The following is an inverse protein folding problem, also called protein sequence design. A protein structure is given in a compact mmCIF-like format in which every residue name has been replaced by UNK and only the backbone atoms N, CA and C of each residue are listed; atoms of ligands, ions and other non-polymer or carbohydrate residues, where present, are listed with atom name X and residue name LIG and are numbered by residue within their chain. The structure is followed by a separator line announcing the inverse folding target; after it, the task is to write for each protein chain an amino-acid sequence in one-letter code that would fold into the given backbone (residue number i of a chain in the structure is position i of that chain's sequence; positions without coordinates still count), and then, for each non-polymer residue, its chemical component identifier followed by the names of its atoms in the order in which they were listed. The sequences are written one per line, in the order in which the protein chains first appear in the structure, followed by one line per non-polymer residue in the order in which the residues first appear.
data_IF_096696284351
#
_entry.id   IF_096696284351
#
_cell.length_a   1.000
_cell.length_b   1.000
_cell.length_c   1.000
_cell.angle_alpha   90.00
_cell.angle_beta   90.00
_cell.angle_gamma   90.00
#
_symmetry.space_group_name_H-M   'P 1'
#
loop_
_entity.id
_entity.type
_entity.pdbx_description
1 polymer ?
#
# COMPACT_ATOMS: atom_id res chain seq x y z
N UNK A 1 14.43 -9.45 -20.41
CA UNK A 1 13.00 -8.82 -20.02
C UNK A 1 13.05 -7.75 -19.46
N UNK A 2 12.57 -6.99 -20.53
CA UNK A 2 12.62 -5.68 -19.19
C UNK A 2 12.03 -5.50 -18.32
N UNK A 3 12.33 -5.60 -17.07
CA UNK A 3 11.57 -5.01 -15.91
C UNK A 3 10.66 -4.04 -15.84
N UNK A 4 9.39 -4.12 -15.98
CA UNK A 4 8.42 -3.54 -15.53
C UNK A 4 8.42 -2.97 -13.94
N UNK A 5 9.05 -1.86 -14.53
CA UNK A 5 8.54 -1.07 -12.81
C UNK A 5 6.89 -0.69 -12.81
N UNK A 6 6.42 -0.62 -11.40
CA UNK A 6 5.18 -0.39 -11.13
C UNK A 6 5.45 0.75 -9.94
N UNK A 7 4.90 1.58 -10.20
CA UNK A 7 4.30 2.58 -8.99
C UNK A 7 2.86 2.47 -8.41
N UNK A 8 2.96 2.42 -7.58
CA UNK A 8 1.51 2.58 -6.62
C UNK A 8 1.11 4.00 -6.00
N UNK A 9 0.39 4.80 -6.69
CA UNK A 9 0.03 6.04 -6.01
C UNK A 9 -0.86 5.59 -4.51
N UNK A 10 -0.71 6.20 -3.25
CA UNK A 10 -1.57 5.89 -2.32
C UNK A 10 -2.10 7.29 -1.63
N UNK A 11 -3.30 7.84 -2.12
CA UNK A 11 -3.89 8.89 -2.03
C UNK A 11 -5.16 8.66 -0.85
N UNK A 12 -4.95 7.18 -0.81
CA UNK A 12 -5.53 6.75 1.00
C UNK A 12 -5.18 6.76 2.09
N UNK A 13 -3.41 6.68 2.00
CA UNK A 13 -2.60 6.76 2.91
C UNK A 13 -2.27 7.82 3.36
N UNK A 14 -2.07 8.89 1.89
CA UNK A 14 -1.89 10.28 2.63
C UNK A 14 -3.17 11.08 2.98
N UNK A 15 -4.42 10.46 2.59
CA UNK A 15 -5.02 11.76 3.58
C UNK A 15 -5.84 10.87 5.15
N UNK A 16 -5.38 9.48 5.66
CA UNK A 16 -6.19 9.00 6.47
C UNK A 16 -5.37 9.85 8.12
N UNK A 17 -4.52 10.78 7.84
CA UNK A 17 -3.91 11.28 9.00
C UNK A 17 -4.17 12.62 8.85
N UNK A 18 -5.19 12.94 7.51
CA UNK A 18 -4.95 14.80 7.63
C UNK A 18 -6.55 14.66 8.73
N UNK A 19 -6.73 15.78 9.71
CA UNK A 19 -7.51 15.70 11.00
C UNK A 19 -9.07 16.35 10.49
N UNK A 20 -8.84 17.07 9.52
CA UNK A 20 -10.26 17.98 8.87
C UNK A 20 -10.89 17.37 7.98
N UNK A 21 -11.65 16.70 8.04
CA UNK A 21 -12.57 16.38 6.88
C UNK A 21 -12.53 17.00 5.66
N UNK A 22 -11.93 16.37 4.55
CA UNK A 22 -11.58 16.34 2.83
C UNK A 22 -13.03 16.08 2.36
N UNK A 23 -13.78 17.27 1.67
CA UNK A 23 -15.18 17.10 1.24
C UNK A 23 -14.67 16.23 0.26
N UNK A 24 -16.09 14.95 0.19
CA UNK A 24 -15.95 14.05 -1.00
C UNK A 24 -15.64 14.08 -2.13
N UNK A 25 -16.18 15.32 -2.76
CA UNK A 25 -15.87 16.24 -3.89
C UNK A 25 -14.93 16.27 -4.33
N UNK A 26 -13.60 16.39 -3.44
CA UNK A 26 -12.41 16.91 -3.62
C UNK A 26 -11.35 15.31 -3.82
N UNK A 27 -11.60 14.91 -2.87
CA UNK A 27 -11.62 13.10 -3.17
C UNK A 27 -11.55 12.61 -4.44
N UNK A 28 -12.86 12.70 -5.03
CA UNK A 28 -13.28 11.92 -6.45
C UNK A 28 -12.32 12.60 -7.09
N UNK A 29 -12.60 14.45 -7.51
CA UNK A 29 -11.83 14.55 -8.28
C UNK A 29 -10.33 14.85 -8.16
N UNK A 30 -9.27 14.64 -7.08
CA UNK A 30 -7.94 13.72 -6.96
C UNK A 30 -7.90 12.70 -7.66
N UNK A 31 -8.78 11.34 -7.59
CA UNK A 31 -8.32 10.09 -7.49
C UNK A 31 -8.94 9.93 -9.24
N UNK A 32 -9.99 10.66 -9.65
CA UNK A 32 -9.80 11.04 -11.40
C UNK A 32 -9.13 11.54 -11.94
N UNK A 33 -8.44 12.68 -10.89
CA UNK A 33 -6.99 13.16 -12.02
C UNK A 33 -5.87 11.97 -11.39
N UNK A 34 -5.92 11.43 -10.48
CA UNK A 34 -4.43 10.20 -10.76
C UNK A 34 -4.63 9.01 -11.52
N UNK A 35 -6.30 8.75 -12.09
CA UNK A 35 -6.24 7.70 -12.91
C UNK A 35 -5.88 7.98 -14.29
N UNK A 36 -5.68 9.55 -14.51
CA UNK A 36 -5.16 9.65 -15.73
C UNK A 36 -3.58 9.97 -16.12
N UNK A 37 -3.30 9.59 -14.74
CA UNK A 37 -1.14 9.51 -14.76
C UNK A 37 -1.08 8.11 -15.51
N UNK A 38 -2.01 7.23 -15.30
CA UNK A 38 -1.34 5.93 -15.62
C UNK A 38 -0.51 4.95 -14.68
N UNK A 39 -0.44 5.15 -13.44
CA UNK A 39 -0.46 4.12 -12.18
C UNK A 39 -1.01 2.82 -12.84
N UNK A 40 0.07 2.27 -12.01
CA UNK A 40 0.01 0.55 -11.96
C UNK A 40 -1.36 0.59 -10.94
N UNK A 41 -1.52 1.09 -10.08
CA UNK A 41 -2.73 0.80 -8.90
C UNK A 41 -2.54 2.31 -8.31
N UNK A 42 -3.92 2.32 -7.75
CA UNK A 42 -4.33 3.50 -6.66
C UNK A 42 -4.86 2.89 -5.96
N UNK A 43 -4.37 3.24 -4.33
CA UNK A 43 -4.55 2.87 -3.30
C UNK A 43 -5.85 3.98 -2.78
N UNK A 44 -7.11 3.72 -2.94
CA UNK A 44 -8.06 4.96 -3.61
C UNK A 44 -9.02 4.98 -2.25
N UNK A 45 -9.00 3.81 -0.97
CA UNK A 45 -9.71 4.48 -0.67
C UNK A 45 -10.07 3.11 0.27
N UNK A 46 -11.03 2.85 1.57
CA UNK A 46 -10.73 2.19 3.29
C UNK A 46 -12.39 1.59 3.22
N UNK A 47 -12.45 0.56 3.34
CA UNK A 47 -13.86 -0.40 3.95
C UNK A 47 -13.91 -0.80 5.42
N UNK A 48 -12.65 -0.50 6.20
CA UNK A 48 -11.83 0.01 7.88
C UNK A 48 -12.95 0.75 8.38
N UNK A 49 -13.33 0.40 9.69
CA UNK A 49 -14.40 1.13 10.34
C UNK A 49 -14.12 2.73 10.39
N UNK A 50 -15.45 3.43 9.85
CA UNK A 50 -15.30 5.04 9.87
C UNK A 50 -15.18 5.64 11.30
N UNK A 51 -15.23 4.56 12.65
CA UNK A 51 -14.77 5.03 13.64
C UNK A 51 -13.27 5.10 13.68
N UNK A 52 -12.42 4.22 13.43
CA UNK A 52 -10.92 4.43 13.51
C UNK A 52 -10.76 5.12 12.42
N UNK A 53 -11.17 5.12 11.52
CA UNK A 53 -10.68 5.72 10.10
C UNK A 53 -11.60 7.58 9.63
N UNK A 54 -12.18 8.40 10.34
CA UNK A 54 -13.65 8.91 9.98
C UNK A 54 -12.97 9.45 8.39
N UNK A 55 -11.88 10.02 8.32
CA UNK A 55 -11.56 10.50 6.94
C UNK A 55 -11.67 9.68 5.49
N UNK A 56 -12.22 8.18 5.85
CA UNK A 56 -12.57 7.50 5.00
C UNK A 56 -14.22 6.69 4.54
N UNK A 57 -14.23 7.53 5.17
CA UNK A 57 -16.10 7.15 5.53
C UNK A 57 -16.98 7.00 4.47
N UNK A 58 -16.46 7.93 3.53
CA UNK A 58 -16.98 8.33 2.09
C UNK A 58 -16.39 7.17 1.14
N UNK A 59 -15.76 6.62 1.43
CA UNK A 59 -15.08 5.17 0.24
C UNK A 59 -16.42 5.07 -0.35
N UNK A 60 -17.55 4.60 -0.34
CA UNK A 60 -18.24 3.76 -0.85
C UNK A 60 -18.97 4.98 -1.88
N UNK A 61 -19.32 5.87 -1.55
CA UNK A 61 -19.99 7.43 -2.46
C UNK A 61 -18.44 7.49 -3.25
N UNK A 62 -17.25 7.44 -2.85
CA UNK A 62 -16.20 7.52 -4.29
C UNK A 62 -16.73 6.72 -5.36
N UNK A 63 -16.39 6.00 -4.65
CA UNK A 63 -16.39 4.63 -5.55
C UNK A 63 -17.51 4.58 -6.90
N UNK A 64 -18.65 4.36 -6.06
CA UNK A 64 -19.66 4.93 -7.00
C UNK A 64 -19.64 6.10 -8.05
N UNK A 65 -19.17 7.27 -7.92
CA UNK A 65 -18.82 8.45 -8.42
C UNK A 65 -17.70 8.27 -9.84
N UNK A 66 -16.97 6.62 -9.58
CA UNK A 66 -16.18 6.41 -10.28
C UNK A 66 -16.43 4.85 -10.84
N UNK A 67 -17.75 4.88 -10.97
CA UNK A 67 -18.48 3.65 -11.86
C UNK A 67 -17.99 3.76 -12.92
N UNK A 68 -18.60 4.59 -14.39
CA UNK A 68 -18.24 5.32 -15.07
C UNK A 68 -17.08 5.65 -15.96
N UNK A 69 -16.17 5.69 -14.70
CA UNK A 69 -14.75 6.33 -15.05
C UNK A 69 -13.59 5.19 -16.21
N UNK A 70 -13.11 6.03 -17.17
CA UNK A 70 -12.40 5.11 -18.03
C UNK A 70 -11.11 4.79 -17.24
N UNK A 71 -10.53 3.32 -16.99
CA UNK A 71 -9.32 3.34 -15.75
C UNK A 71 -7.79 2.63 -16.58
N UNK A 72 -7.95 2.57 -17.94
CA UNK A 72 -7.18 1.91 -18.91
C UNK A 72 -6.97 0.70 -17.66
N UNK A 73 -5.48 1.05 -17.92
CA UNK A 73 -4.90 0.00 -17.16
C UNK A 73 -4.73 -0.42 -15.55
N UNK A 74 -5.14 0.88 -15.09
CA UNK A 74 -5.20 1.47 -13.57
C UNK A 74 -5.61 0.23 -12.68
N UNK A 75 -5.48 -0.27 -11.77
CA UNK A 75 -6.05 -1.26 -10.72
C UNK A 75 -6.59 -0.04 -9.64
N UNK A 76 -7.81 -0.14 -8.96
CA UNK A 76 -7.94 0.73 -7.66
C UNK A 76 -7.90 -0.72 -6.66
N UNK A 77 -7.35 -0.33 -5.82
CA UNK A 77 -7.22 -1.02 -4.40
C UNK A 77 -7.85 -0.40 -3.56
N UNK A 78 -8.33 -1.34 -2.44
CA UNK A 78 -9.16 -0.46 -0.90
C UNK A 78 -9.11 -1.28 0.04
N UNK A 79 -8.32 -0.49 1.17
CA UNK A 79 -8.07 -1.40 2.65
C UNK A 79 -9.27 -2.03 3.02
N UNK A 80 -9.27 -3.61 3.36
CA UNK A 80 -10.06 -3.97 4.09
C UNK A 80 -9.45 -4.54 5.45
N UNK A 81 -10.68 -4.92 6.75
CA UNK A 81 -9.58 -5.22 7.83
C UNK A 81 -10.20 -6.52 8.15
N UNK A 82 -11.35 -7.16 7.81
CA UNK A 82 -12.24 -7.94 7.83
C UNK A 82 -13.08 -8.32 6.63
N UNK A 83 -13.63 -9.28 7.21
CA UNK A 83 -14.37 -9.73 5.57
C UNK A 83 -15.97 -9.40 5.78
N UNK A 84 -16.44 -8.33 6.74
CA UNK A 84 -17.24 -7.15 6.32
C UNK A 84 -16.92 -6.57 5.40
N UNK A 85 -15.72 -5.59 5.53
CA UNK A 85 -14.88 -5.04 4.75
C UNK A 85 -14.76 -5.07 3.26
N UNK A 86 -14.40 -6.96 3.68
CA UNK A 86 -14.26 -7.43 1.87
C UNK A 86 -14.86 -7.66 1.25
N UNK A 87 -16.44 -8.22 1.48
CA UNK A 87 -18.00 -8.16 0.85
C UNK A 87 -18.52 -6.63 0.53
N UNK A 88 -18.04 -5.69 1.65
CA UNK A 88 -18.44 -4.31 0.82
C UNK A 88 -17.77 -4.01 -0.12
N UNK A 89 -16.26 -4.07 -0.48
CA UNK A 89 -15.64 -3.47 -1.17
C UNK A 89 -15.20 -4.45 -2.63
N UNK A 90 -15.49 -5.30 -2.31
CA UNK A 90 -15.94 -6.89 -3.39
C UNK A 90 -17.23 -6.10 -4.31
N UNK A 91 -18.46 -5.60 -3.70
CA UNK A 91 -19.07 -5.30 -4.72
C UNK A 91 -19.24 -4.55 -5.62
N UNK A 92 -18.08 -3.65 -5.78
CA UNK A 92 -17.76 -2.23 -6.34
C UNK A 92 -16.73 -2.90 -7.92
N UNK A 93 -17.57 -3.27 -9.26
CA UNK A 93 -16.75 -3.85 -10.12
C UNK A 93 -15.37 -3.40 -10.32
N UNK A 94 -15.42 -2.18 -10.07
CA UNK A 94 -14.17 -1.43 -10.55
C UNK A 94 -12.91 -1.44 -9.78
N UNK A 95 -12.69 -2.00 -8.35
CA UNK A 95 -12.01 -2.63 -6.76
C UNK A 95 -11.68 -3.81 -7.43
N UNK A 96 -10.30 -4.08 -7.94
CA UNK A 96 -9.68 -5.02 -8.66
C UNK A 96 -8.51 -5.48 -7.19
N UNK A 97 -8.52 -4.80 -6.34
CA UNK A 97 -7.29 -5.55 -5.21
C UNK A 97 -8.25 -5.02 -4.26
N UNK A 98 -8.02 -5.68 -3.14
CA UNK A 98 -8.27 -5.81 -1.86
C UNK A 98 -7.38 -5.55 -0.92
N UNK A 99 -6.69 -4.92 -0.28
CA UNK A 99 -5.60 -4.65 0.37
C UNK A 99 -5.48 -4.78 1.54
N UNK A 100 -4.88 -5.94 2.78
CA UNK A 100 -5.18 -6.49 3.76
C UNK A 100 -3.94 -6.50 4.56
N UNK A 101 -3.89 -5.20 5.64
CA UNK A 101 -2.90 -5.49 6.72
C UNK A 101 -2.77 -6.37 7.30
N UNK A 102 -1.42 -7.20 7.30
CA UNK A 102 -1.39 -7.99 8.19
C UNK A 102 0.26 -7.24 9.11
N UNK A 103 0.79 -7.62 10.15
CA UNK A 103 1.38 -7.55 10.69
C UNK A 103 2.36 -8.77 11.18
N UNK A 104 3.71 -8.71 11.01
CA UNK A 104 4.69 -9.51 12.15
C UNK A 104 4.58 -9.40 13.54
N UNK A 105 4.31 -7.78 13.61
CA UNK A 105 4.74 -7.65 15.67
C UNK A 105 3.22 -8.03 16.17
N UNK A 106 3.19 -8.79 17.14
CA UNK A 106 1.63 -9.25 17.67
C UNK A 106 1.47 -7.87 18.61
N UNK A 107 2.06 -7.12 18.41
CA UNK A 107 1.44 -5.76 19.76
C UNK A 107 0.86 -5.18 18.50
N UNK A 108 1.19 -4.32 17.43
CA UNK A 108 1.15 -4.10 16.65
C UNK A 108 -0.26 -4.38 15.79
N UNK A 109 0.03 -5.88 15.78
CA UNK A 109 -1.38 -6.52 14.84
C UNK A 109 -2.61 -6.12 15.88
N UNK A 110 -2.31 -6.45 17.31
CA UNK A 110 -3.49 -6.50 18.25
C UNK A 110 -3.99 -4.73 18.04
N UNK A 111 -3.03 -3.59 18.27
CA UNK A 111 -3.06 -2.34 18.48
C UNK A 111 -4.38 -1.81 16.88
N UNK A 112 -3.85 -2.95 15.86
CA UNK A 112 -4.61 -1.97 14.38
C UNK A 112 -5.95 -3.02 14.29
N UNK A 113 -6.01 -4.40 14.36
CA UNK A 113 -7.25 -4.50 14.17
C UNK A 113 -7.68 -5.38 15.34
N UNK A 114 -7.10 -5.49 16.24
CA UNK A 114 -7.56 -6.23 17.46
C UNK A 114 -7.67 -7.75 17.23
N UNK A 115 -6.53 -8.66 16.70
CA UNK A 115 -6.55 -9.54 16.32
C UNK A 115 -4.77 -10.12 16.67
N UNK A 116 -4.68 -11.16 17.12
CA UNK A 116 -3.38 -11.68 16.87
C UNK A 116 -3.08 -11.99 15.88
N UNK A 117 -2.00 -11.91 15.65
CA UNK A 117 -0.95 -12.69 14.33
C UNK A 117 -1.49 -13.80 13.79
N UNK A 118 -2.01 -14.82 14.35
CA UNK A 118 -2.90 -16.13 14.14
C UNK A 118 -4.26 -15.84 13.60
N UNK A 119 -5.65 -15.13 14.03
CA UNK A 119 -6.73 -14.77 13.99
C UNK A 119 -6.16 -13.23 12.25
N UNK A 120 -5.34 -13.16 12.66
CA UNK A 120 -5.46 -11.96 11.53
C UNK A 120 -5.08 -13.23 10.02
N UNK A 121 -4.02 -13.55 9.96
CA UNK A 121 -4.18 -14.88 9.19
C UNK A 121 -4.92 -15.63 8.39
N UNK A 122 -5.97 -16.08 9.51
CA UNK A 122 -7.40 -16.43 9.47
C UNK A 122 -8.29 -15.94 8.85
N UNK A 123 -8.36 -14.27 9.45
CA UNK A 123 -8.83 -13.55 8.69
C UNK A 123 -8.27 -13.29 7.06
N UNK A 124 -7.30 -13.24 6.65
CA UNK A 124 -6.74 -13.42 5.94
C UNK A 124 -7.27 -14.19 4.09
N UNK A 125 -7.13 -15.64 5.30
CA UNK A 125 -7.58 -17.08 4.62
C UNK A 125 -8.77 -16.54 3.74
N UNK A 126 -10.14 -15.75 4.94
CA UNK A 126 -11.18 -15.93 4.78
C UNK A 126 -11.58 -14.52 3.42
N UNK A 127 -11.09 -13.71 3.56
CA UNK A 127 -10.65 -12.30 3.15
C UNK A 127 -10.47 -12.94 1.30
N UNK A 128 -9.49 -13.61 1.61
CA UNK A 128 -9.18 -14.49 0.08
C UNK A 128 -9.84 -15.40 -1.01
N UNK A 129 -10.78 -16.12 0.06
CA UNK A 129 -11.57 -16.97 -0.58
C UNK A 129 -13.32 -15.89 -1.70
N UNK A 130 -13.39 -14.79 -0.09
CA UNK A 130 -14.11 -13.49 -0.52
C UNK A 130 -13.99 -13.36 -2.39
N UNK A 131 -12.80 -12.54 -2.16
CA UNK A 131 -11.77 -11.58 -3.25
C UNK A 131 -11.88 -13.16 -4.65
N UNK A 132 -11.39 -13.94 -4.34
CA UNK A 132 -11.76 -15.20 -5.12
C UNK A 132 -13.22 -15.35 -5.69
N UNK A 133 -13.91 -15.10 -5.28
CA UNK A 133 -15.22 -15.44 -5.31
C UNK A 133 -15.96 -14.30 -6.31
N UNK A 134 -15.02 -12.87 -6.21
CA UNK A 134 -15.34 -12.06 -6.40
C UNK A 134 -14.79 -11.41 -7.89
N UNK A 135 -13.85 -11.94 -8.20
CA UNK A 135 -12.77 -12.24 -9.23
C UNK A 135 -12.14 -10.97 -8.79
N UNK A 136 -11.72 -10.80 -7.31
CA UNK A 136 -10.77 -9.57 -6.77
C UNK A 136 -9.41 -10.78 -6.44
N UNK A 137 -8.29 -8.95 -6.29
CA UNK A 137 -7.21 -10.01 -6.04
C UNK A 137 -7.22 -9.55 -4.44
N UNK A 138 -6.08 -10.38 -3.99
CA UNK A 138 -6.03 -9.65 -2.54
C UNK A 138 -3.83 -9.11 -3.32
N UNK A 139 -4.12 -7.90 -2.24
CA UNK A 139 -2.44 -6.97 -1.86
C UNK A 139 -2.09 -7.56 -0.11
N UNK A 140 -1.49 -8.46 0.10
CA UNK A 140 -1.27 -8.31 1.99
C UNK A 140 -0.14 -8.20 1.94
N UNK A 141 -0.28 -6.86 2.92
CA UNK A 141 0.70 -5.64 3.56
C UNK A 141 1.33 -6.66 4.57
N UNK A 142 3.03 -6.60 4.90
CA UNK A 142 3.32 -6.89 6.13
C UNK A 142 3.80 -6.03 6.45
N UNK A 143 3.25 -5.15 7.55
CA UNK A 143 3.77 -4.41 8.35
C UNK A 143 4.48 -5.24 9.60
N UNK A 144 5.26 -3.69 9.84
CA UNK A 144 6.51 -4.16 10.94
C UNK A 144 7.37 -5.52 10.13
N UNK A 145 7.71 -4.95 8.98
CA UNK A 145 8.50 -6.18 8.41
C UNK A 145 9.99 -5.96 8.48
N UNK A 146 10.31 -4.94 9.18
CA UNK A 146 11.71 -4.25 9.38
C UNK A 146 12.05 -3.29 10.81
N UNK A 147 11.19 -3.74 11.61
CA UNK A 147 11.48 -3.31 12.62
C UNK A 147 10.21 -2.88 13.38
N UNK A 148 9.83 -2.89 14.61
CA UNK A 148 9.22 -2.45 15.38
C UNK A 148 9.60 -1.30 16.69
N UNK A 149 8.33 -0.57 16.99
CA UNK A 149 8.70 0.33 18.39
C UNK A 149 8.38 -0.32 19.68
N UNK A 150 8.11 -1.23 19.94
CA UNK A 150 7.51 -1.96 20.92
C UNK A 150 8.79 -2.91 21.45
N UNK A 151 9.72 -2.94 21.56
CA UNK A 151 10.73 -3.24 22.19
C UNK A 151 10.67 -5.13 21.97
N UNK A 152 9.67 -5.62 20.91
CA UNK A 152 9.53 -6.83 20.01
C UNK A 152 10.43 -7.24 19.92
N UNK A 153 11.52 -8.34 20.11
CA UNK A 153 12.45 -9.00 19.36
C UNK A 153 11.84 -8.78 17.60
N UNK A 154 13.12 -8.73 16.89
CA UNK A 154 12.90 -8.56 15.61
C UNK A 154 13.98 -9.25 14.69
N UNK A 155 13.11 -10.47 13.98
CA UNK A 155 13.85 -11.17 13.30
C UNK A 155 13.27 -11.38 11.61
N UNK A 156 14.46 -10.97 10.93
CA UNK A 156 13.90 -11.16 9.33
C UNK A 156 13.83 -13.03 9.11
N UNK A 157 14.25 -13.93 9.42
CA UNK A 157 13.46 -15.13 9.43
C UNK A 157 12.39 -15.61 9.56
N UNK A 158 11.56 -14.48 10.75
CA UNK A 158 10.03 -14.43 10.98
C UNK A 158 9.12 -13.86 10.16
N UNK A 159 9.70 -12.26 9.44
CA UNK A 159 9.22 -12.01 8.52
C UNK A 159 9.02 -12.62 6.69
N UNK A 160 10.26 -14.01 6.52
CA UNK A 160 10.13 -14.81 5.45
C UNK A 160 8.92 -15.88 6.14
N UNK A 161 8.77 -16.76 6.94
CA UNK A 161 8.13 -17.68 7.63
C UNK A 161 6.40 -16.89 7.01
N UNK A 162 6.58 -15.66 7.29
CA UNK A 162 5.10 -15.07 7.27
C UNK A 162 4.44 -15.19 5.94
N UNK A 163 5.40 -13.76 5.20
CA UNK A 163 5.29 -14.66 3.87
C UNK A 163 5.35 -15.38 3.00
N UNK A 164 5.93 -16.39 3.34
CA UNK A 164 5.47 -17.94 3.13
C UNK A 164 4.42 -18.43 3.34
N UNK A 165 3.99 -18.17 4.59
CA UNK A 165 2.39 -18.71 4.82
C UNK A 165 1.66 -17.63 3.81
N UNK A 166 1.83 -16.45 4.03
CA UNK A 166 0.34 -15.81 3.19
C UNK A 166 0.76 -15.94 1.63
N UNK A 167 1.93 -16.49 1.15
CA UNK A 167 1.83 -17.04 -0.50
C UNK A 167 1.56 -18.39 -0.45
N UNK A 168 1.54 -18.89 0.46
CA UNK A 168 0.79 -20.62 0.59
C UNK A 168 -0.98 -20.69 0.28
N UNK A 169 -1.41 -19.62 0.80
CA UNK A 169 -3.00 -18.90 0.58
C UNK A 169 -2.96 -18.71 -0.87
N UNK A 170 -2.33 -18.75 -2.03
CA UNK A 170 -2.07 -18.41 -3.35
C UNK A 170 -2.34 -16.60 -3.70
N UNK A 171 -2.07 -16.19 -2.36
CA UNK A 171 -1.79 -14.93 -2.57
C UNK A 171 -0.65 -14.75 -3.35
N UNK A 172 -1.05 -13.27 -4.70
CA UNK A 172 0.32 -13.33 -5.70
C UNK A 172 0.77 -12.00 -5.32
N UNK A 173 0.51 -10.94 -4.24
CA UNK A 173 0.78 -9.57 -4.18
C UNK A 173 0.84 -9.48 -2.35
N UNK A 174 2.56 -9.28 -2.14
CA UNK A 174 2.75 -9.29 -1.23
C UNK A 174 3.55 -7.75 -0.78
N UNK A 175 3.42 -6.94 -0.28
CA UNK A 175 3.82 -5.56 0.05
C UNK A 175 4.65 -5.57 1.31
N UNK A 176 5.86 -5.59 2.02
CA UNK A 176 6.73 -5.21 2.87
C UNK A 176 6.91 -4.11 3.15
N UNK A 177 5.95 -3.70 4.29
CA UNK A 177 6.24 -2.49 5.06
C UNK A 177 6.88 -1.94 5.97
N UNK A 178 7.76 -0.95 5.87
CA UNK A 178 8.47 -0.34 6.66
C UNK A 178 7.61 0.69 7.35
N UNK A 179 6.67 0.53 8.34
CA UNK A 179 5.89 0.86 8.66
C UNK A 179 6.30 2.52 9.87
N UNK A 180 7.58 1.91 10.10
CA UNK A 180 8.37 3.08 10.71
C UNK A 180 9.65 3.75 10.84
N UNK A 181 9.33 3.82 9.41
CA UNK A 181 10.50 4.19 8.49
C UNK A 181 12.46 3.40 9.23
N UNK A 182 12.17 2.27 9.94
CA UNK A 182 13.60 1.81 10.26
C UNK A 182 14.21 0.89 9.74
N UNK A 183 14.13 0.53 8.65
CA UNK A 183 14.27 -0.23 7.67
C UNK A 183 16.27 -0.06 7.55
N UNK A 184 16.92 -1.25 7.35
CA UNK A 184 18.10 -0.93 7.06
C UNK A 184 18.26 -1.26 6.26
N UNK A 185 19.28 -0.92 5.30
CA UNK A 185 19.79 -1.54 4.09
C UNK A 185 20.36 -3.02 3.54
N UNK A 186 20.59 -3.18 4.71
CA UNK A 186 21.27 -5.02 4.92
C UNK A 186 19.61 -6.04 5.18
N UNK A 187 18.95 -5.42 5.67
CA UNK A 187 17.64 -6.01 6.19
C UNK A 187 16.74 -5.85 4.82
N UNK A 188 16.09 -4.74 4.24
CA UNK A 188 15.96 -4.60 2.42
C UNK A 188 16.45 -5.78 1.69
N UNK A 189 17.95 -5.33 1.19
CA UNK A 189 18.51 -6.59 0.57
C UNK A 189 18.24 -8.00 1.19
N UNK A 190 18.05 -8.23 2.04
CA UNK A 190 18.04 -10.17 2.46
C UNK A 190 16.62 -10.33 2.27
N UNK A 191 15.90 -9.78 2.78
CA UNK A 191 14.84 -10.00 2.71
C UNK A 191 13.73 -9.81 1.29
N UNK A 192 14.01 -8.86 0.16
CA UNK A 192 13.86 -8.72 -1.07
C UNK A 192 14.43 -10.25 -1.57
N UNK A 193 15.55 -10.39 -1.80
CA UNK A 193 16.93 -11.16 -2.32
C UNK A 193 16.35 -12.56 -1.92
N UNK A 194 15.90 -12.69 -0.99
CA UNK A 194 15.47 -14.23 -0.23
C UNK A 194 13.98 -14.22 -0.77
N UNK A 195 13.24 -13.43 -0.80
CA UNK A 195 11.50 -13.62 -1.02
C UNK A 195 11.59 -13.63 -2.78
N UNK A 196 11.80 -12.98 -3.39
CA UNK A 196 12.04 -12.98 -4.52
C UNK A 196 12.21 -14.39 -5.37
N UNK A 197 13.47 -14.59 -5.05
CA UNK A 197 14.03 -15.86 -5.42
C UNK A 197 13.20 -17.46 -4.68
N UNK A 198 12.75 -17.14 -4.00
CA UNK A 198 12.36 -18.26 -3.39
C UNK A 198 10.54 -18.24 -3.98
N UNK A 199 9.97 -17.24 -4.32
CA UNK A 199 8.20 -17.34 -4.50
C UNK A 199 8.65 -16.24 -6.27
N UNK A 200 9.05 -17.02 -7.30
CA UNK A 200 8.56 -16.35 -8.53
C UNK A 200 7.52 -16.10 -8.87
N UNK A 201 6.67 -16.44 -8.74
CA UNK A 201 4.84 -16.31 -9.04
C UNK A 201 4.61 -14.95 -8.08
N UNK A 202 5.12 -15.07 -7.21
CA UNK A 202 4.83 -13.83 -6.22
C UNK A 202 5.07 -12.46 -6.36
N UNK A 203 4.35 -11.18 -6.71
CA UNK A 203 5.30 -9.69 -6.83
C UNK A 203 5.54 -9.22 -5.83
N UNK A 204 6.25 -9.17 -5.12
CA UNK A 204 6.81 -8.47 -3.91
C UNK A 204 7.11 -6.90 -4.48
N UNK A 205 6.52 -5.86 -2.98
CA UNK A 205 6.51 -4.89 -3.13
C UNK A 205 6.98 -3.95 -1.82
N UNK A 206 7.30 -2.60 -2.15
CA UNK A 206 8.00 -1.93 -1.16
C UNK A 206 6.75 -1.10 -0.51
N UNK A 207 6.48 -0.92 0.52
CA UNK A 207 5.74 0.28 1.02
C UNK A 207 6.72 0.98 2.20
N UNK A 208 7.22 1.36 1.76
CA UNK A 208 8.20 1.97 2.65
C UNK A 208 7.54 3.76 3.08
N UNK A 209 8.27 3.77 4.52
CA UNK A 209 8.07 5.57 5.59
C UNK A 209 9.72 5.39 5.42
N UNK A 210 10.01 7.07 5.31
CA UNK A 210 11.24 7.15 5.46
C UNK A 210 11.41 9.28 5.60
N UNK A 211 11.97 8.69 6.74
CA UNK A 211 12.66 10.55 6.59
C UNK A 211 13.64 11.20 5.25
N UNK A 212 13.12 12.34 4.77
CA UNK A 212 13.55 12.71 3.48
C UNK A 212 14.81 12.45 2.73
N UNK A 213 16.15 12.32 3.74
CA UNK A 213 17.53 12.26 3.54
C UNK A 213 17.57 10.18 3.27
N UNK A 214 17.00 9.81 3.70
CA UNK A 214 16.95 7.87 3.47
C UNK A 214 15.90 7.16 2.59
N UNK A 215 15.21 7.77 2.01
CA UNK A 215 14.38 7.11 0.95
C UNK A 215 14.91 6.99 -0.31
N UNK A 216 15.81 7.29 -0.56
CA UNK A 216 16.88 6.84 -2.03
C UNK A 216 17.60 5.61 -1.69
N UNK A 217 18.33 5.62 -0.72
CA UNK A 217 18.88 4.10 -0.41
C UNK A 217 18.16 2.89 -0.34
N UNK A 218 16.99 3.09 0.72
CA UNK A 218 16.07 2.49 0.64
C UNK A 218 15.13 1.73 -0.58
N UNK A 219 14.28 2.68 -1.71
CA UNK A 219 14.41 2.33 -2.55
C UNK A 219 15.40 1.20 -3.66
N UNK A 220 16.63 2.38 -3.58
CA UNK A 220 17.40 1.36 -4.37
C UNK A 220 18.14 0.06 -3.87
N UNK A 221 18.09 -0.31 -2.34
CA UNK A 221 18.19 -1.27 -1.86
C UNK A 221 17.24 -2.48 -2.58
N UNK A 222 16.03 -2.05 -2.38
CA UNK A 222 15.06 -2.95 -2.74
C UNK A 222 14.96 -3.18 -4.00
N UNK A 223 15.23 -2.23 -5.22
CA UNK A 223 15.26 -2.29 -6.84
C UNK A 223 16.57 -3.36 -7.03
N UNK A 224 17.72 -3.51 -5.94
CA UNK A 224 18.60 -3.99 -6.42
C UNK A 224 18.71 -5.47 -6.23
N UNK A 225 17.59 -5.53 -5.00
CA UNK A 225 17.48 -7.16 -4.65
C UNK A 225 15.89 -7.49 -5.48
N UNK A 226 15.36 -6.89 -6.47
CA UNK A 226 14.91 -7.52 -7.35
C UNK A 226 13.08 -7.14 -7.30
N UNK A 227 12.93 -6.28 -6.22
CA UNK A 227 11.47 -5.42 -6.15
C UNK A 227 11.44 -4.85 -7.38
N UNK A 228 9.75 -4.60 -7.69
CA UNK A 228 9.72 -3.99 -9.00
C UNK A 228 8.35 -3.20 -8.79
N UNK A 229 7.92 -3.21 -7.20
CA UNK A 229 6.05 -2.87 -7.27
C UNK A 229 6.96 -1.79 -5.77
N UNK A 230 6.61 -0.59 -5.85
CA UNK A 230 6.70 0.32 -5.20
C UNK A 230 5.71 1.70 -4.86
N UNK A 231 5.53 1.49 -3.49
CA UNK A 231 4.43 2.61 -2.72
C UNK A 231 4.86 3.86 -2.83
N UNK A 232 4.24 4.81 -3.26
CA UNK A 232 4.07 6.24 -2.89
C UNK A 232 3.32 6.81 -2.49
N UNK A 233 2.99 8.37 -2.27
CA UNK A 233 2.12 9.27 -2.09
C UNK A 233 2.73 10.64 -2.66
N UNK A 234 2.35 11.35 -2.73
CA UNK A 234 1.96 13.19 -3.30
C UNK A 234 2.65 13.40 -2.35
N UNK A 235 4.02 14.15 -2.62
CA UNK A 235 4.71 14.72 -1.58
C UNK A 235 5.19 13.99 -0.50
N UNK A 236 5.10 12.98 -0.07
CA UNK A 236 5.60 11.73 1.14
C UNK A 236 4.46 12.10 2.13
N UNK A 237 3.07 12.70 1.73
CA UNK A 237 2.44 12.88 2.83
C UNK A 237 1.63 11.54 3.52
N UNK A 238 1.57 11.41 4.68
CA UNK A 238 0.46 10.30 5.20
C UNK A 238 1.56 9.77 5.93
N UNK A 239 1.26 8.43 7.03
CA UNK A 239 1.99 7.32 7.82
C UNK A 239 0.71 6.87 8.16
N UNK A 240 0.87 5.57 9.08
CA UNK A 240 0.07 5.05 10.19
C UNK A 240 -0.48 5.19 11.51
N UNK A 241 -1.36 6.03 11.53
CA UNK A 241 -1.48 6.87 13.15
C UNK A 241 -1.65 5.86 13.95
N UNK A 242 -1.29 4.64 13.82
CA UNK A 242 -1.06 3.62 15.13
C UNK A 242 0.16 3.18 15.22
N UNK A 243 1.56 3.74 14.10
CA UNK A 243 2.42 3.47 14.85
C UNK A 243 3.39 4.19 15.60
N UNK A 244 2.86 5.16 15.87
CA UNK A 244 3.35 5.95 17.24
C UNK A 244 3.32 7.74 17.31
N UNK A 245 3.70 8.28 18.07
CA UNK A 245 3.73 9.75 18.11
C UNK A 245 3.97 10.79 17.03
N UNK A 246 5.29 10.06 16.52
CA UNK A 246 6.26 10.74 15.14
C UNK A 246 5.58 9.66 14.11
N UNK A 247 5.28 10.41 13.25
CA UNK A 247 4.75 10.21 12.17
C UNK A 247 5.36 10.22 11.68
N UNK A 248 6.25 9.43 10.47
CA UNK A 248 7.08 9.45 9.70
C UNK A 248 6.32 8.79 7.99
N UNK A 249 7.23 9.94 6.94
CA UNK A 249 5.79 9.94 6.05
C UNK A 249 6.06 8.99 4.78
N UNK A 250 4.96 8.25 3.66
CA UNK A 250 5.36 7.90 2.82
C UNK A 250 6.67 8.36 2.08
N UNK A 251 7.27 7.38 0.78
CA UNK A 251 7.74 8.04 0.00
C UNK A 251 7.07 8.70 -0.83
N UNK A 252 7.74 10.00 -1.11
CA UNK A 252 7.23 11.29 -2.13
C UNK A 252 7.17 10.12 -3.47
N UNK A 253 6.00 10.30 -4.19
CA UNK A 253 5.57 9.62 -5.82
C UNK A 253 6.65 10.62 -6.53
N UNK A 254 7.03 11.64 -6.71
CA UNK A 254 7.46 12.36 -7.25
C UNK A 254 9.30 12.00 -7.53
N UNK A 255 9.42 11.11 -5.96
CA UNK A 255 11.09 11.08 -6.15
C UNK A 255 10.90 9.52 -6.66
N UNK A 256 10.10 8.64 -6.45
CA UNK A 256 9.76 6.72 -7.06
C UNK A 256 10.17 7.10 -8.93
N UNK A 257 9.03 8.75 -9.28
CA UNK A 257 9.35 8.55 -10.59
C UNK A 257 10.36 9.55 -11.09
N UNK A 258 11.36 10.38 -10.45
CA UNK A 258 12.68 10.90 -10.57
C UNK A 258 13.87 9.42 -11.18
N UNK A 259 13.51 8.63 -9.60
CA UNK A 259 14.86 7.77 -9.73
C UNK A 259 14.66 6.54 -11.01
N UNK A 260 13.02 6.48 -10.73
CA UNK A 260 13.50 5.21 -12.07
C UNK A 260 13.07 5.95 -13.65
N UNK A 261 12.96 6.67 -13.74
CA UNK A 261 13.09 7.39 -15.04
C UNK A 261 14.05 7.76 -15.28
N UNK A 262 15.51 7.71 -14.48
CA UNK A 262 17.02 7.42 -15.09
C UNK A 262 17.39 6.55 -14.98
N UNK A 263 16.68 5.25 -14.80
CA UNK A 263 16.53 3.71 -14.53
C UNK A 263 16.18 2.66 -16.20
N UNK A 264 14.81 2.99 -16.34
CA UNK A 264 13.84 2.22 -16.62
C UNK A 264 12.74 2.86 -17.56
N UNK A 265 11.99 2.58 -18.38
CA UNK A 265 11.06 3.57 -19.21
C UNK A 265 10.21 3.04 -17.92
N UNK A 266 9.11 4.27 -17.76
CA UNK A 266 8.17 4.83 -17.04
C UNK A 266 6.87 5.19 -17.89
N UNK A 267 6.02 4.44 -17.88
CA UNK A 267 4.65 4.24 -18.69
C UNK A 267 3.42 5.57 -17.92
N UNK A 268 4.14 6.44 -17.61
CA UNK A 268 3.47 7.52 -16.95
C UNK A 268 2.80 9.05 -17.88
N UNK A 269 1.71 9.26 -17.94
CA UNK A 269 2.06 10.95 -18.58
C UNK A 269 2.55 11.85 -17.27
N UNK A 270 3.34 12.62 -17.28
CA UNK A 270 3.89 13.23 -16.67
C UNK A 270 3.36 14.53 -16.61
N UNK A 271 2.28 14.98 -17.34
CA UNK A 271 1.80 16.36 -17.85
C UNK A 271 0.19 16.44 -16.57
N UNK A 272 -0.34 14.49 -16.76
CA UNK A 272 -1.22 14.28 -15.51
C UNK A 272 -1.05 14.38 -14.54
N UNK A 273 0.06 14.03 -14.01
CA UNK A 273 1.21 13.80 -12.75
C UNK A 273 0.94 15.06 -12.09
N UNK A 274 1.58 15.79 -12.94
CA UNK A 274 2.18 17.44 -12.68
C UNK A 274 0.52 18.38 -12.26
N UNK A 275 -0.58 17.54 -12.92
CA UNK A 275 -1.71 18.30 -12.46
C UNK A 275 -1.93 17.87 -11.17
N UNK A 276 -1.94 16.73 -11.03
CA UNK A 276 -2.37 15.46 -9.90
C UNK A 276 -1.91 15.97 -8.85
N UNK A 277 -0.67 15.97 -9.06
CA UNK A 277 0.26 16.85 -7.83
C UNK A 277 -0.11 18.04 -7.46
N UNK A 278 -0.62 19.18 -8.12
CA UNK A 278 -1.09 20.63 -8.41
C UNK A 278 -2.70 20.61 -6.99
N UNK A 279 -3.19 19.57 -7.99
CA UNK A 279 -4.59 19.26 -6.84
C UNK A 279 -4.40 18.81 -5.58
N UNK A 280 -3.68 17.73 -5.53
CA UNK A 280 -2.90 16.99 -3.97
C UNK A 280 -2.62 18.05 -3.16
N UNK A 281 -1.99 18.87 -3.62
CA UNK A 281 -0.97 20.19 -2.58
C UNK A 281 -2.44 20.65 -1.94
N UNK A 282 -3.41 21.60 -2.78
CA UNK A 282 -4.42 21.71 -2.10
C UNK A 282 -5.50 21.35 -1.29
N UNK A 283 -5.41 19.75 -1.34
CA UNK A 283 -6.34 18.58 -0.60
C UNK A 283 -5.36 18.63 0.66
N UNK A 284 -4.21 18.79 0.57
CA UNK A 284 -3.46 18.03 1.75
C UNK A 284 -3.02 19.02 2.72
N UNK A 285 -2.79 20.34 2.14
CA UNK A 285 -2.71 21.45 2.99
C UNK A 285 -3.69 22.30 3.95
#
# INVERSE_FOLDING_TARGET
MNKEIKIIECPRDAMQGIHEFIPTKNKIDLIKSIIKCGFDTIDCGSFVSSKHIPQLADTPEMLRALENEDLGDTKLLTIVANERGAVRAAAFPQVSYLGYPFSVSEMFQRKNTNASRQDAFFRLKSIKDIADASSKKVVAYISMAFGNPYEEEYRRDEVIEWADKIASLGIQTISLADTVGQAQSQDINYLFSKLVSRHPSVEFGAHFHSEPAHWQTKIEEAYNAGCLRFDGAFYGVGGCPMAGNDLVGNIATEHLIQFFSEKEPIDLDLKEVQKSMSLARSIYT
#
